data_IF_221040230472
#
_entry.id   IF_221040230472
#
_cell.length_a   1.000
_cell.length_b   1.000
_cell.length_c   1.000
_cell.angle_alpha   90.00
_cell.angle_beta   90.00
_cell.angle_gamma   90.00
#
_symmetry.space_group_name_H-M   'P 1'
#
loop_
_entity.id
_entity.type
_entity.pdbx_description
1 polymer ?
#
# COMPACT_ATOMS: atom_id res chain seq x y z
N UNK A 1 -4.54 -17.08 -18.07
CA UNK A 1 -3.52 -18.04 -17.73
C UNK A 1 -2.18 -18.10 -18.26
N UNK A 2 -2.45 -18.85 -19.55
CA UNK A 2 -1.40 -18.90 -20.77
C UNK A 2 -0.32 -17.63 -20.71
N UNK A 3 -0.70 -16.95 -21.17
CA UNK A 3 -0.08 -15.35 -20.70
C UNK A 3 0.92 -15.40 -19.52
N UNK A 4 0.42 -15.40 -18.41
CA UNK A 4 1.17 -15.47 -17.36
C UNK A 4 2.49 -16.42 -17.38
N UNK A 5 2.20 -17.79 -17.65
CA UNK A 5 2.81 -18.61 -17.93
C UNK A 5 4.00 -18.43 -18.47
N UNK A 6 3.69 -17.67 -19.82
CA UNK A 6 5.00 -17.31 -20.57
C UNK A 6 5.92 -16.96 -19.90
N UNK A 7 5.59 -15.82 -18.94
CA UNK A 7 6.16 -15.15 -18.38
C UNK A 7 7.16 -16.11 -17.19
N UNK A 8 6.44 -16.85 -16.57
CA UNK A 8 6.69 -17.67 -15.35
C UNK A 8 7.76 -18.60 -16.18
N UNK A 9 7.45 -19.28 -16.70
CA UNK A 9 8.31 -20.15 -17.75
C UNK A 9 9.28 -19.77 -18.31
N UNK A 10 9.83 -18.66 -18.83
CA UNK A 10 10.95 -18.15 -19.10
C UNK A 10 12.25 -17.81 -18.24
N UNK A 11 13.10 -18.86 -18.65
CA UNK A 11 14.08 -18.99 -16.96
C UNK A 11 15.02 -17.23 -16.84
N UNK A 12 15.24 -16.59 -18.13
CA UNK A 12 15.90 -15.15 -17.52
C UNK A 12 14.88 -14.68 -16.93
N UNK A 13 13.68 -14.23 -17.18
CA UNK A 13 12.48 -13.27 -16.65
C UNK A 13 12.40 -13.94 -15.25
N UNK A 14 12.35 -15.27 -14.83
CA UNK A 14 11.88 -15.34 -13.52
C UNK A 14 12.92 -15.91 -13.19
N UNK A 15 14.14 -15.70 -13.34
CA UNK A 15 15.16 -15.34 -12.64
C UNK A 15 15.78 -13.83 -11.70
N UNK A 16 15.38 -12.92 -12.76
CA UNK A 16 15.42 -11.21 -12.55
C UNK A 16 14.57 -11.44 -11.50
N UNK A 17 13.46 -11.50 -12.04
CA UNK A 17 11.66 -11.02 -10.75
C UNK A 17 12.30 -12.14 -9.35
N UNK A 18 13.26 -12.75 -9.02
CA UNK A 18 13.88 -13.52 -7.87
C UNK A 18 14.98 -12.53 -7.33
N UNK A 19 15.49 -11.81 -8.36
CA UNK A 19 16.84 -10.68 -7.41
C UNK A 19 16.36 -9.33 -7.66
N UNK A 20 15.26 -8.84 -7.89
CA UNK A 20 14.67 -7.41 -8.35
C UNK A 20 14.23 -6.87 -6.76
N UNK A 21 14.95 -5.76 -6.88
CA UNK A 21 14.12 -4.86 -5.69
C UNK A 21 12.47 -4.51 -6.52
N UNK A 22 12.17 -3.99 -5.71
CA UNK A 22 10.64 -3.36 -5.80
C UNK A 22 10.91 -1.63 -6.05
N UNK A 23 11.71 -1.30 -5.49
CA UNK A 23 11.64 -0.05 -4.96
C UNK A 23 13.41 0.57 -5.16
N UNK A 24 13.60 1.59 -5.75
CA UNK A 24 15.19 2.03 -5.33
C UNK A 24 16.15 2.22 -3.85
N UNK A 25 14.75 2.57 -3.36
CA UNK A 25 14.90 3.37 -1.92
C UNK A 25 13.70 3.23 -0.92
N UNK A 26 12.36 2.92 -1.37
CA UNK A 26 11.44 3.19 -0.36
C UNK A 26 10.92 1.77 -0.12
N UNK A 27 9.38 1.26 -1.01
CA UNK A 27 9.13 0.21 0.19
C UNK A 27 9.92 -1.54 -0.93
N UNK A 28 9.94 -2.65 -0.02
CA UNK A 28 10.88 -3.80 -0.66
C UNK A 28 11.73 -3.22 -1.30
N UNK A 29 12.89 -2.35 -0.83
CA UNK A 29 14.13 -1.67 -1.53
C UNK A 29 15.63 -2.85 -1.41
N UNK A 30 15.27 -4.57 -1.67
CA UNK A 30 15.91 -5.18 -1.34
C UNK A 30 16.72 -6.29 -2.17
N UNK A 31 17.35 -7.38 -2.17
CA UNK A 31 17.14 -8.50 -3.38
C UNK A 31 15.87 -9.03 -3.57
N UNK A 32 14.86 -9.41 -4.09
CA UNK A 32 13.97 -10.28 -4.76
C UNK A 32 12.62 -9.42 -3.70
N UNK A 33 12.85 -8.26 -3.42
CA UNK A 33 11.79 -7.43 -3.42
C UNK A 33 10.35 -6.70 -3.53
N UNK A 34 10.73 -7.26 -4.97
CA UNK A 34 9.44 -7.29 -6.18
C UNK A 34 9.25 -8.56 -5.99
N UNK A 35 9.30 -9.52 -5.94
CA UNK A 35 8.62 -11.18 -5.50
C UNK A 35 7.75 -10.80 -4.48
N UNK A 36 8.55 -10.52 -3.37
CA UNK A 36 7.83 -10.46 -1.85
C UNK A 36 6.42 -9.61 -1.84
N UNK A 37 6.77 -8.49 -2.40
CA UNK A 37 5.99 -7.64 -3.14
C UNK A 37 4.57 -8.01 -3.72
N UNK A 38 5.03 -8.27 -4.78
CA UNK A 38 4.10 -8.93 -5.50
C UNK A 38 3.08 -10.06 -4.84
N UNK A 39 4.07 -11.23 -4.23
CA UNK A 39 3.19 -12.15 -3.24
C UNK A 39 2.17 -11.41 -1.83
N UNK A 40 2.69 -10.33 -1.51
CA UNK A 40 2.01 -9.54 -0.67
C UNK A 40 0.84 -9.29 -1.12
N UNK A 41 0.43 -8.55 -2.12
CA UNK A 41 -0.90 -8.14 -3.33
C UNK A 41 -1.49 -9.63 -3.50
N UNK A 42 -0.75 -10.95 -3.35
CA UNK A 42 -1.45 -11.79 -4.60
C UNK A 42 -2.15 -12.25 -2.84
N UNK A 43 -1.63 -12.18 -1.90
CA UNK A 43 -2.29 -12.99 -0.64
C UNK A 43 -3.30 -11.84 -0.23
N UNK A 44 -3.29 -10.27 -0.57
CA UNK A 44 -4.46 -9.05 -0.31
C UNK A 44 -5.62 -9.21 -1.10
N UNK A 45 -5.47 -9.60 -2.70
CA UNK A 45 -6.53 -9.65 -3.65
C UNK A 45 -7.53 -11.09 -3.21
N UNK A 46 -6.74 -12.38 -2.38
CA UNK A 46 -7.29 -13.51 -2.18
C UNK A 46 -8.52 -12.57 -1.02
N UNK A 47 -8.49 -11.87 0.09
CA UNK A 47 -9.63 -10.94 1.00
C UNK A 47 -10.36 -10.52 0.24
N UNK A 48 -9.66 -9.44 -0.08
CA UNK A 48 -10.60 -8.35 -1.39
C UNK A 48 -11.65 -9.12 -1.82
N UNK A 49 -11.10 -10.14 -3.04
CA UNK A 49 -12.18 -10.75 -3.88
C UNK A 49 -13.38 -11.64 -2.71
N UNK A 50 -13.37 -11.85 -2.13
CA UNK A 50 -14.36 -12.20 -1.22
C UNK A 50 -15.22 -11.47 -0.67
N UNK A 51 -14.51 -9.96 -0.41
CA UNK A 51 -15.13 -9.00 0.24
C UNK A 51 -16.29 -8.44 -0.79
N UNK A 52 -15.50 -8.07 -2.29
CA UNK A 52 -15.74 -7.67 -3.59
C UNK A 52 -16.22 -9.16 -4.82
N UNK A 53 -17.36 -9.16 -4.30
CA UNK A 53 -17.71 -11.14 -5.56
C UNK A 53 -17.42 -10.65 -6.40
N UNK A 54 -17.96 -9.40 -6.96
CA UNK A 54 -17.88 -8.76 -9.09
C UNK A 54 -16.60 -8.67 -9.20
N UNK A 55 -15.74 -8.37 -8.70
CA UNK A 55 -13.93 -8.29 -8.92
C UNK A 55 -13.86 -9.68 -9.92
N UNK A 56 -13.15 -9.86 -10.92
CA UNK A 56 -12.19 -10.98 -11.70
C UNK A 56 -11.28 -11.05 -11.28
N UNK A 57 -10.79 -11.76 -10.03
CA UNK A 57 -9.81 -12.50 -9.27
C UNK A 57 -8.94 -12.83 -10.64
N UNK A 58 -8.88 -13.44 -11.39
CA UNK A 58 -7.95 -13.82 -12.63
C UNK A 58 -7.17 -12.68 -12.97
N UNK A 59 -8.19 -11.24 -13.79
CA UNK A 59 -7.77 -10.36 -14.25
C UNK A 59 -7.31 -9.08 -13.18
N UNK A 60 -7.49 -9.38 -12.14
CA UNK A 60 -6.77 -8.84 -10.67
C UNK A 60 -5.42 -9.42 -10.67
N UNK A 61 -5.33 -10.72 -10.38
CA UNK A 61 -3.73 -11.46 -10.12
C UNK A 61 -2.65 -11.25 -11.70
N UNK A 62 -3.88 -11.10 -13.00
CA UNK A 62 -2.89 -11.14 -14.14
C UNK A 62 -2.65 -9.68 -14.01
N UNK A 63 -3.09 -8.61 -13.41
CA UNK A 63 -2.31 -7.00 -12.82
C UNK A 63 -1.37 -7.17 -12.14
N UNK A 64 -1.49 -7.56 -10.78
CA UNK A 64 -1.08 -7.75 -9.88
C UNK A 64 0.57 -8.03 -10.17
N UNK A 65 0.82 -9.44 -10.99
CA UNK A 65 2.02 -10.15 -11.29
C UNK A 65 2.77 -9.20 -12.46
N UNK A 66 2.13 -8.47 -13.54
CA UNK A 66 2.53 -7.56 -14.95
C UNK A 66 2.72 -6.08 -14.55
N UNK A 67 2.20 -5.67 -13.32
CA UNK A 67 2.12 -4.22 -13.05
C UNK A 67 3.71 -3.47 -13.17
N UNK A 68 4.68 -3.95 -12.79
CA UNK A 68 5.63 -3.92 -12.25
C UNK A 68 6.89 -4.60 -12.35
N UNK A 69 6.44 -5.52 -13.56
CA UNK A 69 7.57 -6.78 -14.59
C UNK A 69 8.81 -5.96 -14.77
N UNK A 70 8.50 -4.75 -15.19
CA UNK A 70 9.73 -3.79 -16.01
C UNK A 70 10.77 -3.46 -15.24
N UNK A 71 10.60 -3.39 -13.72
CA UNK A 71 11.37 -3.24 -12.74
C UNK A 71 13.01 -4.39 -13.18
N UNK A 72 12.67 -5.42 -13.38
CA UNK A 72 13.73 -5.99 -13.87
C UNK A 72 14.92 -5.81 -14.99
N UNK A 73 14.52 -4.65 -15.33
CA UNK A 73 15.41 -3.89 -16.87
C UNK A 73 15.39 -2.77 -16.68
N UNK A 74 14.06 -2.05 -15.69
CA UNK A 74 14.39 -0.60 -14.89
C UNK A 74 15.95 -0.40 -14.18
N UNK A 75 15.81 -1.31 -12.64
CA UNK A 75 16.98 -1.38 -11.93
C UNK A 75 18.19 -2.40 -12.25
N UNK A 76 19.11 -1.73 -11.50
CA UNK A 76 20.94 -2.57 -11.45
C UNK A 76 20.63 -2.66 -10.07
N UNK A 77 21.40 -3.34 -10.16
CA UNK A 77 21.60 -4.26 -8.53
C UNK A 77 22.95 -4.72 -8.13
N UNK A 78 23.70 -4.67 -8.69
CA UNK A 78 25.39 -5.20 -8.97
C UNK A 78 26.10 -4.93 -7.57
N UNK A 79 25.77 -3.54 -7.18
CA UNK A 79 26.81 -3.16 -6.44
C UNK A 79 25.75 -1.99 -5.26
N UNK A 80 24.94 -1.11 -5.97
CA UNK A 80 23.79 -0.37 -5.32
C UNK A 80 22.44 -0.45 -5.76
N UNK A 81 21.15 0.28 -5.32
CA UNK A 81 19.97 0.13 -6.89
C UNK A 81 20.74 1.31 -7.29
N UNK A 82 20.45 1.06 -8.75
CA UNK A 82 20.56 2.63 -9.65
C UNK A 82 19.50 2.05 -10.76
N UNK A 83 19.26 2.94 -11.34
CA UNK A 83 18.56 3.20 -12.55
C UNK A 83 19.55 2.15 -13.66
N UNK A 84 19.20 1.61 -14.81
CA UNK A 84 19.91 1.00 -15.92
C UNK A 84 19.29 2.41 -16.93
N UNK A 85 20.49 3.11 -18.03
CA UNK A 85 19.89 3.61 -19.20
C UNK A 85 18.48 3.87 -19.59
N UNK A 86 17.92 2.72 -19.71
CA UNK A 86 16.91 1.95 -20.60
C UNK A 86 15.87 2.72 -19.42
N UNK A 87 15.82 2.21 -18.16
CA UNK A 87 14.75 2.75 -16.97
C UNK A 87 14.82 3.81 -16.56
N UNK A 88 15.72 4.84 -16.53
CA UNK A 88 16.22 5.92 -16.48
C UNK A 88 15.54 6.87 -17.41
N UNK A 89 15.29 6.64 -18.67
CA UNK A 89 14.67 7.27 -20.02
C UNK A 89 13.37 6.69 -20.31
N UNK A 90 12.87 5.79 -19.75
CA UNK A 90 11.61 4.89 -19.78
C UNK A 90 10.93 4.72 -18.62
N UNK A 91 11.13 4.13 -17.96
CA UNK A 91 10.29 3.80 -16.42
C UNK A 91 9.83 2.28 -16.89
N UNK A 92 9.50 1.72 -15.89
CA UNK A 92 9.04 0.21 -16.24
C UNK A 92 7.66 0.31 -16.75
N UNK A 93 6.79 0.73 -16.51
CA UNK A 93 5.63 0.85 -17.19
C UNK A 93 5.68 0.59 -18.57
N UNK A 94 6.71 1.90 -19.56
CA UNK A 94 6.80 1.47 -21.03
C UNK A 94 7.79 0.25 -21.34
N UNK A 95 8.59 -0.27 -20.18
CA UNK A 95 9.47 -1.45 -20.53
C UNK A 95 8.10 -3.11 -20.24
N UNK A 96 7.20 -2.52 -19.56
CA UNK A 96 6.60 -3.72 -19.30
C UNK A 96 5.32 -3.95 -20.53
N UNK A 97 5.06 -2.74 -21.14
CA UNK A 97 4.31 -2.82 -22.58
C UNK A 97 4.64 -3.82 -23.48
N UNK A 98 6.52 -3.41 -23.50
CA UNK A 98 7.14 -4.22 -25.03
C UNK A 98 7.24 -5.50 -24.41
N UNK A 99 7.30 -6.03 -22.93
CA UNK A 99 7.58 -7.57 -22.18
C UNK A 99 6.33 -7.76 -23.03
N UNK A 100 5.19 -7.20 -22.89
CA UNK A 100 3.64 -7.86 -22.73
C UNK A 100 3.62 -8.12 -24.47
N UNK A 101 3.73 -6.75 -25.09
CA UNK A 101 3.46 -6.92 -26.91
C UNK A 101 4.53 -8.13 -26.99
N UNK A 102 5.88 -8.03 -26.60
CA UNK A 102 6.32 -9.29 -27.32
C UNK A 102 6.04 -10.80 -26.99
N UNK A 103 5.22 -11.20 -25.47
CA UNK A 103 4.69 -12.50 -25.19
C UNK A 103 3.51 -12.17 -26.31
N UNK A 104 2.51 -11.38 -26.33
CA UNK A 104 1.47 -11.61 -27.35
C UNK A 104 1.32 -11.56 -28.77
N UNK A 105 2.95 -11.18 -28.96
CA UNK A 105 2.93 -11.78 -30.66
C UNK A 105 3.16 -13.32 -30.63
N UNK A 106 3.45 -13.89 -29.85
CA UNK A 106 3.73 -15.37 -29.61
C UNK A 106 2.57 -16.47 -29.89
N UNK A 107 1.22 -15.21 -29.06
CA UNK A 107 -0.03 -15.83 -28.98
C UNK A 107 -1.04 -14.83 -29.61
N UNK A 108 -1.38 -15.07 -30.98
CA UNK A 108 -2.21 -14.24 -32.05
C UNK A 108 -3.77 -14.64 -31.58
N UNK A 109 -4.33 -15.67 -31.36
CA UNK A 109 -5.54 -15.93 -31.06
C UNK A 109 -6.08 -15.14 -29.38
N UNK A 110 -5.00 -14.30 -28.78
CA UNK A 110 -5.27 -13.66 -27.77
C UNK A 110 -6.06 -12.77 -27.80
N UNK A 111 -7.67 -12.58 -26.72
CA UNK A 111 -8.57 -12.29 -26.93
C UNK A 111 -8.32 -10.45 -26.97
N UNK A 112 -8.69 -9.34 -28.06
CA UNK A 112 -8.05 -8.09 -27.91
C UNK A 112 -8.77 -7.30 -26.88
N UNK A 113 -9.40 -7.41 -26.52
CA UNK A 113 -10.76 -7.23 -25.47
C UNK A 113 -9.89 -7.29 -24.10
N UNK A 114 -9.89 -8.68 -23.81
CA UNK A 114 -8.79 -8.85 -22.64
C UNK A 114 -7.46 -8.14 -23.01
N UNK A 115 -7.12 -8.28 -23.91
CA UNK A 115 -5.15 -7.26 -23.99
C UNK A 115 -5.47 -5.81 -23.54
N UNK A 116 -6.59 -5.72 -24.18
CA UNK A 116 -7.08 -3.95 -23.74
C UNK A 116 -7.11 -3.28 -22.23
N UNK A 117 -7.36 -4.55 -21.63
CA UNK A 117 -7.96 -4.61 -19.98
C UNK A 117 -6.15 -4.83 -19.50
N UNK A 118 -5.75 -5.74 -20.00
CA UNK A 118 -4.41 -5.74 -19.26
C UNK A 118 -3.17 -4.93 -19.43
N UNK A 119 -3.11 -4.29 -20.49
CA UNK A 119 -2.19 -3.08 -20.94
C UNK A 119 -3.10 -2.06 -20.05
N UNK A 120 -4.31 -1.86 -19.42
CA UNK A 120 -4.74 -0.86 -19.01
C UNK A 120 -4.17 -0.80 -17.56
N UNK A 121 -4.50 -2.26 -16.77
CA UNK A 121 -3.81 -2.39 -16.17
C UNK A 121 -2.32 -1.72 -15.69
N UNK A 122 -1.78 -2.23 -16.77
CA UNK A 122 -0.02 -1.77 -16.76
C UNK A 122 -0.03 -0.24 -16.55
N UNK A 123 -0.71 0.43 -17.47
CA UNK A 123 -0.65 1.74 -17.57
C UNK A 123 -1.66 2.83 -16.88
N UNK A 124 -2.23 2.48 -15.25
CA UNK A 124 -3.16 2.77 -14.48
C UNK A 124 -2.78 2.76 -13.24
N UNK A 125 -1.69 1.40 -13.25
CA UNK A 125 -1.64 1.19 -11.51
C UNK A 125 -1.13 1.85 -10.32
N UNK A 126 -0.11 3.23 -11.06
CA UNK A 126 0.11 4.54 -10.26
C UNK A 126 -1.20 5.13 -9.92
N UNK A 127 -2.63 4.85 -10.36
CA UNK A 127 -3.65 5.43 -10.11
C UNK A 127 -3.68 7.06 -10.12
N UNK A 128 -2.83 7.91 -9.80
CA UNK A 128 -2.90 9.20 -10.06
C UNK A 128 -1.76 10.31 -11.02
N UNK A 129 -1.97 11.54 -11.54
CA UNK A 129 -1.20 11.57 -12.67
C UNK A 129 -0.13 12.53 -11.71
N UNK A 130 -0.10 12.82 -10.54
CA UNK A 130 1.08 13.07 -9.74
C UNK A 130 1.84 12.13 -9.41
N UNK A 131 1.32 10.57 -9.13
CA UNK A 131 1.71 9.85 -9.48
C UNK A 131 3.08 9.15 -10.86
N UNK A 132 3.03 10.27 -11.83
CA UNK A 132 3.24 9.87 -13.10
C UNK A 132 2.45 8.48 -13.79
N UNK A 133 1.37 8.28 -13.78
CA UNK A 133 0.61 7.76 -14.28
C UNK A 133 -0.29 8.03 -15.35
N UNK A 134 -0.01 7.17 -16.56
CA UNK A 134 -0.27 7.94 -17.97
C UNK A 134 -1.90 7.95 -18.01
N UNK A 135 -2.48 7.13 -17.35
CA UNK A 135 -4.18 6.67 -16.77
C UNK A 135 -4.71 6.99 -15.41
N UNK A 136 -6.03 7.39 -15.56
CA UNK A 136 -6.28 6.95 -14.20
C UNK A 136 -6.89 5.17 -14.35
N UNK A 137 -7.78 4.51 -13.09
CA UNK A 137 -7.88 3.23 -13.08
C UNK A 137 -9.51 3.56 -13.41
N UNK A 138 -9.90 2.60 -14.23
CA UNK A 138 -10.94 2.91 -15.12
C UNK A 138 -11.95 1.92 -15.01
N UNK A 139 -11.88 1.12 -14.37
CA UNK A 139 -12.27 -0.19 -14.46
C UNK A 139 -12.55 -1.16 -12.57
N UNK A 140 -13.22 -2.27 -11.95
CA UNK A 140 -13.36 -2.37 -10.68
C UNK A 140 -11.66 -3.32 -10.62
N UNK A 141 -11.29 -3.75 -11.35
CA UNK A 141 -9.68 -4.44 -11.08
C UNK A 141 -8.60 -3.56 -11.08
N UNK A 142 -8.78 -2.99 -12.29
CA UNK A 142 -7.81 -1.56 -11.66
C UNK A 142 -7.46 -0.50 -10.58
N UNK A 143 -8.94 -0.44 -10.68
CA UNK A 143 -8.87 0.37 -9.02
C UNK A 143 -8.29 0.17 -7.85
N UNK A 144 -8.80 -1.28 -7.61
CA UNK A 144 -8.93 -2.38 -6.94
C UNK A 144 -6.58 -2.28 -6.37
N UNK A 145 -6.13 -2.55 -7.74
CA UNK A 145 -4.98 -3.02 -8.23
C UNK A 145 -4.30 -1.65 -7.69
N UNK A 146 -4.69 -0.23 -7.83
CA UNK A 146 -3.97 0.81 -7.77
C UNK A 146 -3.73 0.84 -6.15
N UNK A 147 -5.07 0.85 -5.67
CA UNK A 147 -5.22 0.83 -3.74
C UNK A 147 -4.83 -0.40 -3.13
N UNK A 148 -4.29 -1.31 -4.15
CA UNK A 148 -3.38 -2.32 -2.90
C UNK A 148 -1.85 -2.22 -3.15
N UNK A 149 -1.66 -1.39 -4.10
CA UNK A 149 0.06 -1.49 -4.30
C UNK A 149 0.43 -0.60 -3.39
N UNK A 150 -0.37 0.82 -3.38
CA UNK A 150 -0.31 1.99 -3.14
C UNK A 150 -0.41 1.63 -1.14
N UNK A 151 -1.23 1.01 -0.95
CA UNK A 151 -1.63 0.51 0.20
C UNK A 151 -0.24 -0.39 1.00
N UNK A 152 0.00 -0.90 0.11
CA UNK A 152 1.06 -1.75 0.25
C UNK A 152 2.48 -1.38 0.56
N UNK A 153 2.87 -0.20 -0.13
CA UNK A 153 3.84 0.21 -0.25
C UNK A 153 4.05 1.12 0.82
N UNK A 154 2.77 1.75 1.06
CA UNK A 154 2.92 2.71 2.20
C UNK A 154 3.06 1.64 4.04
N UNK A 155 2.44 0.99 3.80
CA UNK A 155 2.82 -0.31 5.09
C UNK A 155 3.85 -0.34 5.45
N UNK A 156 4.30 -0.80 4.22
CA UNK A 156 5.82 -1.35 4.14
C UNK A 156 7.28 -0.03 4.76
N UNK A 157 6.74 1.32 4.11
CA UNK A 157 7.45 2.55 4.06
C UNK A 157 7.00 2.80 5.81
N UNK A 158 5.83 2.45 6.30
CA UNK A 158 5.78 2.36 7.66
C UNK A 158 6.78 1.46 8.62
N UNK A 159 6.71 0.18 8.18
CA UNK A 159 6.91 -0.90 9.14
C UNK A 159 8.96 -0.30 8.97
N UNK A 160 9.44 -0.31 8.08
CA UNK A 160 10.19 -0.04 7.72
C UNK A 160 11.43 1.11 8.29
N UNK A 161 10.59 1.91 8.80
CA UNK A 161 10.47 3.42 9.71
C UNK A 161 11.00 3.06 10.84
N UNK A 162 9.99 2.00 11.43
CA UNK A 162 9.48 1.74 12.90
C UNK A 162 10.92 0.51 13.47
N UNK A 163 11.07 -0.31 12.50
CA UNK A 163 11.81 -1.35 12.43
C UNK A 163 13.11 -0.68 12.40
N UNK A 164 13.98 0.66 11.71
CA UNK A 164 15.15 1.26 12.23
C UNK A 164 15.65 1.77 13.68
N UNK A 165 14.42 1.80 14.83
CA UNK A 165 14.36 1.82 15.76
C UNK A 165 14.83 3.57 16.24
N UNK A 166 14.88 4.25 15.30
CA UNK A 166 15.76 5.87 15.42
C UNK A 166 14.31 6.84 16.04
N UNK A 167 13.22 5.86 16.95
CA UNK A 167 11.79 6.87 17.78
C UNK A 167 12.63 7.98 18.79
N UNK A 168 12.46 9.17 18.72
CA UNK A 168 12.58 9.79 19.59
C UNK A 168 12.01 9.65 20.94
N UNK A 169 12.15 10.62 22.15
CA UNK A 169 11.30 10.35 23.02
C UNK A 169 9.95 10.35 22.90
N UNK A 170 9.01 9.58 23.41
CA UNK A 170 7.47 8.96 23.66
C UNK A 170 6.96 8.42 22.24
N UNK A 171 8.08 7.86 21.29
CA UNK A 171 7.91 6.71 20.12
C UNK A 171 7.49 7.52 18.64
N UNK A 172 8.07 8.88 18.63
CA UNK A 172 7.57 9.37 17.67
C UNK A 172 8.98 9.32 16.82
N UNK A 173 8.76 8.98 15.18
CA UNK A 173 9.90 8.96 14.57
C UNK A 173 10.10 10.36 13.71
N UNK A 174 11.98 10.42 13.76
CA UNK A 174 11.89 11.55 12.09
C UNK A 174 11.28 11.56 10.90
N UNK A 175 10.64 12.57 10.34
CA UNK A 175 10.14 12.60 8.90
C UNK A 175 10.59 11.42 8.29
N UNK A 176 9.29 10.98 7.73
CA UNK A 176 9.12 10.28 6.45
C UNK A 176 8.63 10.48 5.43
N UNK A 177 9.75 10.58 4.49
CA UNK A 177 9.65 11.27 3.31
C UNK A 177 8.24 10.65 2.38
N UNK A 178 8.44 9.06 1.92
CA UNK A 178 7.72 8.42 1.87
C UNK A 178 6.16 8.58 2.16
N UNK A 179 5.96 8.99 3.33
CA UNK A 179 4.90 9.15 4.01
C UNK A 179 4.06 10.71 4.35
N UNK A 180 4.93 11.78 4.05
CA UNK A 180 5.34 13.01 4.00
C UNK A 180 4.84 13.73 5.55
N UNK A 181 5.26 12.89 6.49
CA UNK A 181 5.10 13.28 7.94
C UNK A 181 5.79 12.48 9.16
N UNK A 182 6.22 13.17 10.23
CA UNK A 182 6.58 11.80 11.42
C UNK A 182 5.78 10.91 11.47
N UNK A 183 5.78 10.22 12.15
CA UNK A 183 5.32 8.82 12.68
C UNK A 183 5.11 8.57 14.09
N UNK A 184 4.06 7.77 14.26
CA UNK A 184 3.75 7.63 16.12
C UNK A 184 3.51 5.94 16.47
N UNK A 185 5.13 5.21 16.71
CA UNK A 185 4.90 4.05 17.15
C UNK A 185 3.84 3.92 18.09
N UNK A 186 2.53 2.94 18.14
CA UNK A 186 1.66 3.44 18.66
C UNK A 186 1.71 2.34 19.85
N UNK A 187 2.43 1.32 19.58
CA UNK A 187 2.85 0.06 20.70
C UNK A 187 3.96 1.20 21.80
N UNK A 188 4.77 1.74 21.53
CA UNK A 188 5.98 2.07 22.24
C UNK A 188 4.71 3.54 22.76
N UNK A 189 4.23 4.12 22.66
CA UNK A 189 3.49 5.32 22.80
C UNK A 189 2.23 4.41 24.22
N UNK A 190 1.73 3.15 24.04
CA UNK A 190 1.23 2.36 25.03
C UNK A 190 1.73 2.16 26.17
N UNK A 191 2.76 1.65 26.00
CA UNK A 191 3.96 1.25 26.95
C UNK A 191 4.19 2.24 27.82
N UNK A 192 4.62 3.33 27.54
CA UNK A 192 4.85 4.74 28.06
C UNK A 192 3.92 5.10 29.02
N UNK A 193 2.50 4.50 28.82
CA UNK A 193 1.52 4.99 29.62
C UNK A 193 0.97 3.99 30.49
N UNK A 194 1.34 2.73 30.69
CA UNK A 194 1.63 1.79 30.94
C UNK A 194 2.54 2.01 32.21
N UNK A 195 3.74 2.45 32.33
CA UNK A 195 4.74 2.58 33.21
C UNK A 195 4.43 3.79 33.82
N UNK A 196 3.99 5.04 33.23
CA UNK A 196 3.88 6.01 33.83
C UNK A 196 2.53 6.25 34.44
N UNK A 197 1.56 5.23 34.73
CA UNK A 197 0.60 4.89 35.71
C UNK A 197 1.23 4.95 37.05
N UNK A 198 0.68 6.06 37.96
CA UNK A 198 0.97 6.01 39.52
C UNK A 198 0.99 4.20 39.92
N UNK A 199 1.34 3.93 41.06
CA UNK A 199 1.16 2.79 41.59
C UNK A 199 -0.32 2.63 42.32
N UNK A 200 -1.06 1.94 42.15
CA UNK A 200 -2.01 1.61 42.31
C UNK A 200 -2.27 1.59 43.38
N UNK A 201 -2.94 2.38 44.82
CA UNK A 201 -2.63 3.01 46.10
C UNK A 201 -3.67 1.37 46.84
N UNK A 202 -3.04 0.31 47.29
CA UNK A 202 -3.84 -0.43 48.32
C UNK A 202 -4.89 -0.02 49.04
N UNK A 203 -6.30 -0.66 48.82
CA UNK A 203 -7.39 -0.43 49.77
C UNK A 203 -7.02 -0.25 50.94
N UNK A 204 -7.24 0.59 51.44
CA UNK A 204 -7.11 1.42 52.59
C UNK A 204 -8.51 2.43 52.98
N UNK A 205 -9.40 1.52 53.52
CA UNK A 205 -10.67 1.90 53.99
C UNK A 205 -10.75 2.69 55.54
N UNK A 206 -11.42 3.85 55.36
CA UNK A 206 -11.81 4.42 56.42
C UNK A 206 -13.37 5.26 55.97
N UNK A 207 -14.40 4.69 57.11
CA UNK A 207 -15.30 5.11 57.36
C UNK A 207 -15.45 6.37 58.60
N UNK A 208 -17.08 7.28 57.82
CA UNK A 208 -17.88 7.97 58.27
C UNK A 208 -18.60 8.88 58.62
N UNK A 209 -20.02 8.91 58.60
CA UNK A 209 -20.98 9.41 58.64
C UNK A 209 -21.17 10.51 59.32
N UNK A 210 -21.90 12.07 59.17
CA UNK A 210 -23.15 12.53 58.48
C UNK A 210 -22.77 13.62 57.93
N UNK A 211 -23.91 14.61 57.33
CA UNK A 211 -25.56 14.45 56.75
C UNK A 211 -26.02 15.39 56.05
N UNK A 212 -27.06 15.63 56.05
CA UNK A 212 -28.14 16.59 55.73
C UNK A 212 -28.52 17.06 54.44
N UNK A 213 -29.13 16.91 53.50
CA UNK A 213 -29.73 17.51 52.35
C UNK A 213 -30.98 18.64 52.85
N UNK A 214 -31.98 19.24 52.35
CA UNK A 214 -32.06 19.06 50.71
C UNK A 214 -32.08 20.65 49.97
N UNK A 215 -32.03 20.19 48.69
CA UNK A 215 -33.36 21.19 47.98
C UNK A 215 -33.35 22.32 46.88
N UNK A 216 -33.74 22.01 45.16
CA UNK A 216 -33.64 23.14 44.15
C UNK A 216 -33.11 22.71 43.18
N UNK A 217 -32.91 21.97 42.34
CA UNK A 217 -33.19 22.45 40.78
C UNK A 217 -34.55 23.58 40.64
N UNK A 218 -34.85 23.68 39.14
CA UNK A 218 -33.87 23.36 38.04
C UNK A 218 -33.38 24.32 36.98
N UNK A 219 -32.63 24.47 36.08
CA UNK A 219 -32.81 25.02 35.01
C UNK A 219 -31.88 24.03 33.42
N UNK A 220 -32.38 23.60 32.73
CA UNK A 220 -31.94 23.33 31.05
C UNK A 220 -31.69 24.11 30.34
N UNK A 221 -31.02 24.74 29.21
CA UNK A 221 -31.38 25.17 28.03
C UNK A 221 -30.85 24.69 26.89
N UNK A 222 -32.36 23.81 26.10
CA UNK A 222 -32.29 23.79 24.92
C UNK A 222 -30.92 23.39 23.67
N UNK A 223 -31.33 22.47 23.70
CA UNK A 223 -30.31 22.36 21.71
C UNK A 223 -30.64 22.57 20.99
N UNK A 224 -30.45 23.34 19.73
CA UNK A 224 -30.25 24.41 18.83
C UNK A 224 -29.28 23.36 18.00
N UNK A 225 -30.14 22.64 16.38
CA UNK A 225 -30.07 22.31 15.64
C UNK A 225 -29.48 23.68 14.62
N UNK A 226 -28.45 23.63 14.03
CA UNK A 226 -28.65 24.61 13.11
C UNK A 226 -27.50 23.80 11.75
N UNK A 227 -28.49 23.51 10.59
CA UNK A 227 -27.24 22.67 9.31
C UNK A 227 -26.97 23.86 8.35
N UNK A 228 -25.93 23.73 7.80
CA UNK A 228 -26.03 24.69 6.89
C UNK A 228 -24.63 24.01 5.67
N UNK A 229 -25.00 23.63 4.98
CA UNK A 229 -24.62 23.05 3.36
C UNK A 229 -24.11 24.02 2.61
N UNK A 230 -23.10 24.17 2.53
CA UNK A 230 -22.84 25.34 1.26
C UNK A 230 -22.76 24.59 -0.64
N UNK A 231 -23.51 24.81 -0.88
CA UNK A 231 -23.51 24.39 -2.18
C UNK A 231 -22.55 24.50 -3.09
N UNK A 232 -21.66 23.70 -4.02
CA UNK A 232 -20.69 24.49 -4.62
C UNK A 232 -21.25 25.12 -6.18
N UNK A 233 -20.25 26.03 -7.06
CA UNK A 233 -20.68 26.34 -8.12
C UNK A 233 -19.13 25.52 -8.51
#
# INVERSE_FOLDING_TARGET
KALLESFMADPVIAEAYRNAPAAKSLHHAYIGGLLDHVVSLCRSCDLLCRNYPQINRDLLLAGVFLHDIGKIHELTYNRAFTYSTRGQLLGHMIIELEMLQSKLAAMPEFPAELKTLVEHLIISHHGQYEFGSPKLPMFPEALMLHYLDDLDSKMEAMRAQFERGMDGDGGWTGYNPSLGRPLLNSAKFLERKVTEAPPSDGLAAAAGADGASPSQDPAEPSIQNTEALPQNS
#
